data_IF_230033270157
#
_entry.id   IF_230033270157
#
_cell.length_a   1.000
_cell.length_b   1.000
_cell.length_c   1.000
_cell.angle_alpha   90.00
_cell.angle_beta   90.00
_cell.angle_gamma   90.00
#
_symmetry.space_group_name_H-M   'P 1'
#
loop_
_entity.id
_entity.type
_entity.pdbx_description
1 polymer ?
#
# COMPACT_ATOMS: atom_id res chain seq x y z
N UNK A 1 -16.29 -5.21 -6.63
CA UNK A 1 -15.24 -6.00 -6.81
C UNK A 1 -15.24 -4.78 -8.25
N UNK A 2 -14.49 -4.32 -8.65
CA UNK A 2 -14.10 -3.41 -10.04
C UNK A 2 -13.57 -4.55 -11.73
N UNK A 3 -14.12 -3.90 -12.28
CA UNK A 3 -13.91 -4.91 -13.80
C UNK A 3 -12.34 -5.04 -14.43
N UNK A 4 -11.92 -5.49 -14.98
CA UNK A 4 -10.58 -5.38 -15.65
C UNK A 4 -9.69 -4.19 -15.47
N UNK A 5 -10.89 -3.21 -16.57
CA UNK A 5 -10.59 -1.97 -17.80
C UNK A 5 -10.82 -1.06 -16.38
N UNK A 6 -11.92 -1.17 -15.17
CA UNK A 6 -11.55 0.18 -14.35
C UNK A 6 -10.40 -0.24 -13.38
N UNK A 7 -9.69 -1.44 -12.98
CA UNK A 7 -8.64 -1.90 -12.40
C UNK A 7 -7.32 -1.19 -13.13
N UNK A 8 -7.22 -1.58 -14.70
CA UNK A 8 -6.44 -0.82 -15.40
C UNK A 8 -6.06 0.67 -15.34
N UNK A 9 -7.29 1.46 -15.07
CA UNK A 9 -7.96 2.74 -15.53
C UNK A 9 -7.21 3.19 -13.93
N UNK A 10 -7.60 2.64 -12.42
CA UNK A 10 -7.19 2.65 -11.42
C UNK A 10 -5.42 2.74 -10.90
N UNK A 11 -4.90 1.50 -11.48
CA UNK A 11 -3.93 1.34 -11.17
C UNK A 11 -2.69 2.40 -12.20
N UNK A 12 -2.61 2.92 -13.52
CA UNK A 12 -2.33 3.99 -13.89
C UNK A 12 -3.11 5.30 -13.42
N UNK A 13 -3.49 5.57 -12.69
CA UNK A 13 -3.91 7.04 -11.89
C UNK A 13 -3.47 6.92 -10.59
N UNK A 14 -3.17 6.11 -10.26
CA UNK A 14 -2.42 5.76 -8.99
C UNK A 14 -0.89 5.70 -9.36
N UNK A 15 -0.36 5.13 -9.92
CA UNK A 15 1.06 5.33 -10.31
C UNK A 15 1.39 6.85 -11.21
N UNK A 16 0.70 7.10 -11.66
CA UNK A 16 1.08 8.55 -12.02
C UNK A 16 1.06 9.63 -10.71
N UNK A 17 0.17 9.57 -10.06
CA UNK A 17 0.10 10.39 -8.44
C UNK A 17 1.01 9.64 -7.68
N UNK A 18 1.88 8.96 -7.59
CA UNK A 18 3.27 8.05 -7.04
C UNK A 18 4.28 8.92 -7.56
N UNK A 19 4.17 9.37 -9.01
CA UNK A 19 5.03 9.45 -9.74
C UNK A 19 5.15 11.51 -10.12
N UNK A 20 3.84 12.02 -9.57
CA UNK A 20 3.97 13.37 -9.97
C UNK A 20 4.92 13.74 -8.41
N UNK A 21 5.13 13.27 -7.39
CA UNK A 21 5.18 14.44 -6.31
C UNK A 21 5.08 15.44 -5.40
N UNK A 22 3.43 15.24 -5.69
CA UNK A 22 2.44 15.70 -5.25
C UNK A 22 1.60 15.01 -3.69
N UNK A 23 1.79 15.78 -2.95
CA UNK A 23 1.73 14.90 -1.92
C UNK A 23 0.04 14.63 -1.15
N UNK A 24 -0.84 15.87 -2.21
CA UNK A 24 -2.20 16.02 -2.44
C UNK A 24 -2.63 14.99 -3.07
N UNK A 25 -1.99 14.32 -4.62
CA UNK A 25 -2.50 12.79 -5.30
C UNK A 25 -1.72 11.71 -4.36
N UNK A 26 -1.41 11.78 -3.50
CA UNK A 26 -0.78 10.46 -2.74
C UNK A 26 -1.86 10.29 -1.82
N UNK A 27 -2.23 11.08 -0.69
CA UNK A 27 -3.38 10.98 -0.08
C UNK A 27 -4.75 10.24 -0.89
N UNK A 28 -5.04 10.76 -1.91
CA UNK A 28 -6.42 9.78 -2.61
C UNK A 28 -5.66 8.45 -3.37
N UNK A 29 -4.48 8.67 -3.81
CA UNK A 29 -3.81 6.91 -4.07
C UNK A 29 -4.06 6.07 -2.59
N UNK A 30 -4.04 6.70 -1.77
CA UNK A 30 -3.84 5.93 -0.27
C UNK A 30 -5.32 5.51 0.01
N UNK A 31 -6.05 6.31 0.18
CA UNK A 31 -7.43 6.30 0.29
C UNK A 31 -8.05 4.47 -0.99
N UNK A 32 -7.49 5.17 -1.74
CA UNK A 32 -7.93 3.89 -2.67
C UNK A 32 -7.07 2.27 -2.33
N UNK A 33 -5.72 2.38 -2.26
CA UNK A 33 -5.04 1.47 -1.45
C UNK A 33 -5.28 0.84 -0.22
N UNK A 34 -5.46 1.90 0.77
CA UNK A 34 -6.22 1.14 1.90
C UNK A 34 -7.38 0.74 1.99
N UNK A 35 -8.12 0.80 0.54
CA UNK A 35 -9.50 -0.25 0.34
C UNK A 35 -9.39 -1.54 0.37
N UNK A 36 -7.65 -1.35 -0.62
CA UNK A 36 -7.17 -3.09 -0.91
C UNK A 36 -6.60 -4.06 0.02
N UNK A 37 -6.10 -3.39 0.49
CA UNK A 37 -4.99 -3.18 2.12
C UNK A 37 -5.80 -4.02 3.03
N UNK A 38 -6.81 -3.32 3.31
CA UNK A 38 -7.61 -3.50 4.83
C UNK A 38 -8.08 -5.01 4.84
N UNK A 39 -8.35 -4.99 3.81
CA UNK A 39 -9.23 -6.79 3.73
C UNK A 39 -7.72 -7.78 4.03
N UNK A 40 -6.76 -7.30 3.63
CA UNK A 40 -5.32 -8.46 4.02
C UNK A 40 -5.13 -8.34 5.05
N UNK A 41 -4.83 -7.05 5.96
CA UNK A 41 -4.71 -6.80 7.18
C UNK A 41 -5.37 -7.21 8.27
N UNK A 42 -6.46 -6.96 7.99
CA UNK A 42 -7.89 -7.21 8.85
C UNK A 42 -8.09 -8.85 8.75
N UNK A 43 -7.50 -9.54 7.71
CA UNK A 43 -7.62 -11.07 7.94
C UNK A 43 -6.61 -11.88 9.12
N UNK A 44 -5.42 -10.74 9.34
CA UNK A 44 -4.50 -10.74 10.33
C UNK A 44 -4.75 -10.23 11.83
N UNK A 45 -5.25 -9.11 11.55
CA UNK A 45 -4.85 -8.48 13.04
C UNK A 45 -6.64 -8.13 13.29
N UNK A 46 -7.18 -7.77 14.75
CA UNK A 46 -8.33 -7.55 15.18
C UNK A 46 -7.89 -6.06 15.90
N UNK A 47 -6.76 -5.70 15.96
CA UNK A 47 -6.49 -4.41 16.44
C UNK A 47 -6.46 -3.33 15.46
N UNK A 48 -7.16 -2.58 15.73
CA UNK A 48 -7.64 -1.43 15.01
C UNK A 48 -6.44 -0.49 15.24
N UNK A 49 -5.68 -0.25 16.20
CA UNK A 49 -4.60 0.58 16.24
C UNK A 49 -3.36 -0.22 15.34
N UNK A 50 -3.39 -1.79 15.58
CA UNK A 50 -1.80 -2.64 14.66
C UNK A 50 -1.98 -2.62 13.56
N UNK A 51 -3.84 -2.54 12.62
CA UNK A 51 -3.86 -2.45 11.26
C UNK A 51 -3.56 -0.74 11.22
N UNK A 52 -4.00 -0.05 11.83
CA UNK A 52 -3.73 1.35 11.30
C UNK A 52 -2.10 1.29 11.15
N UNK A 53 -1.13 1.13 12.16
CA UNK A 53 0.34 0.53 12.26
C UNK A 53 0.82 0.32 11.03
N UNK A 54 0.43 -0.62 10.89
CA UNK A 54 0.88 -1.80 9.65
C UNK A 54 0.40 -0.74 8.22
N UNK A 55 -0.46 -0.19 7.99
CA UNK A 55 -1.01 0.59 6.73
C UNK A 55 -0.13 1.46 7.05
N UNK A 56 -0.30 2.82 7.74
CA UNK A 56 0.60 3.51 7.34
C UNK A 56 1.88 3.53 6.99
N UNK A 57 2.98 2.11 7.74
CA UNK A 57 4.27 1.71 7.66
C UNK A 57 4.45 1.35 5.86
N UNK A 58 3.45 0.67 5.41
CA UNK A 58 3.02 -0.02 3.88
C UNK A 58 3.59 1.42 3.18
N UNK A 59 2.35 2.39 3.39
CA UNK A 59 2.59 3.78 2.60
C UNK A 59 3.80 4.54 3.07
N UNK A 60 4.76 4.40 4.14
CA UNK A 60 6.19 5.03 4.38
C UNK A 60 6.73 4.54 3.21
N UNK A 61 7.00 3.12 2.85
CA UNK A 61 7.89 2.28 2.44
C UNK A 61 7.32 2.46 0.54
N UNK A 62 6.21 2.30 0.49
CA UNK A 62 5.49 2.51 -1.10
C UNK A 62 6.12 4.34 -1.43
N UNK A 63 5.73 4.92 -0.61
CA UNK A 63 6.38 6.91 -0.95
C UNK A 63 7.89 6.58 -1.25
N UNK A 64 8.42 6.03 -0.13
CA UNK A 64 10.01 5.97 -0.26
C UNK A 64 10.90 5.60 -0.94
N UNK A 65 10.03 4.38 -1.78
CA UNK A 65 10.67 3.86 -3.20
C UNK A 65 9.79 4.42 -4.72
N UNK A 66 9.08 5.51 -4.52
CA UNK A 66 8.04 5.74 -5.36
C UNK A 66 8.82 5.88 -6.71
N UNK A 67 10.11 6.72 -6.83
CA UNK A 67 10.65 6.71 -7.92
C UNK A 67 11.17 5.83 -8.39
N UNK A 68 11.16 4.37 -7.67
CA UNK A 68 12.00 3.18 -8.27
C UNK A 68 10.62 2.53 -8.80
N UNK A 69 9.35 2.89 -8.72
CA UNK A 69 8.72 2.17 -9.13
C UNK A 69 8.70 2.47 -10.63
N UNK A 70 8.13 1.28 -11.67
CA UNK A 70 7.24 1.23 -12.97
C UNK A 70 6.35 0.72 -12.90
N UNK A 71 5.56 1.29 -14.23
CA UNK A 71 4.43 0.96 -14.28
C UNK A 71 4.06 -0.29 -14.56
N UNK A 72 4.81 -0.99 -14.96
CA UNK A 72 4.21 -2.70 -15.44
C UNK A 72 4.92 -3.49 -13.93
N UNK A 73 5.10 -3.25 -13.32
CA UNK A 73 5.65 -3.70 -12.11
C UNK A 73 4.38 -2.85 -10.77
N UNK A 74 4.09 -2.03 -11.14
CA UNK A 74 3.40 -1.27 -9.94
C UNK A 74 2.19 -1.73 -9.16
N UNK A 75 1.70 -3.11 -9.34
CA UNK A 75 0.46 -3.35 -8.69
C UNK A 75 1.24 -4.70 -7.56
N UNK A 76 2.44 -5.51 -8.74
CA UNK A 76 2.89 -6.68 -8.24
C UNK A 76 3.83 -6.26 -6.63
N UNK A 77 4.54 -4.29 -6.93
CA UNK A 77 4.96 -4.22 -6.02
C UNK A 77 4.25 -3.72 -4.84
N UNK A 78 3.31 -3.24 -4.71
CA UNK A 78 1.61 -2.73 -4.04
C UNK A 78 1.85 -3.94 -3.44
N UNK A 79 1.54 -5.55 -3.78
CA UNK A 79 0.97 -6.77 -2.96
C UNK A 79 2.48 -7.04 -2.22
N UNK A 80 3.58 -6.85 -2.60
CA UNK A 80 4.34 -7.17 -2.26
C UNK A 80 5.21 -6.48 -1.35
N UNK A 81 5.27 -5.05 -1.16
CA UNK A 81 5.74 -4.43 0.36
C UNK A 81 4.19 -4.55 1.65
N UNK A 82 3.06 -4.60 1.03
CA UNK A 82 1.77 -4.84 1.99
C UNK A 82 1.97 -6.39 2.45
N UNK A 83 2.41 -7.27 1.66
CA UNK A 83 2.56 -8.64 2.32
C UNK A 83 3.84 -8.93 3.36
N UNK A 84 5.07 -8.33 2.93
CA UNK A 84 6.41 -8.12 3.11
C UNK A 84 6.17 -7.72 5.13
N UNK A 85 5.54 -6.11 4.70
CA UNK A 85 5.22 -5.27 5.40
C UNK A 85 4.26 -5.73 6.95
N UNK A 86 3.45 -6.68 6.38
CA UNK A 86 2.24 -7.51 7.38
C UNK A 86 2.73 -8.48 7.84
N UNK A 87 3.58 -9.15 7.20
CA UNK A 87 4.02 -10.25 8.06
C UNK A 87 5.07 -10.14 9.05
N UNK A 88 6.10 -8.96 8.76
CA UNK A 88 6.96 -8.34 9.79
C UNK A 88 6.14 -8.12 11.09
N UNK A 89 5.18 -7.85 10.88
CA UNK A 89 4.69 -6.89 12.32
C UNK A 89 3.72 -8.19 12.74
N UNK A 90 3.09 -9.59 12.56
CA UNK A 90 2.86 -10.31 13.06
C UNK A 90 3.92 -11.51 13.61
N UNK A 91 4.84 -11.51 12.99
CA UNK A 91 6.24 -12.67 13.00
C UNK A 91 6.96 -11.98 14.32
N UNK A 92 7.30 -10.52 14.04
CA UNK A 92 8.15 -9.79 14.92
C UNK A 92 7.70 -8.54 14.91
N UNK A 93 6.83 -8.37 16.26
CA UNK A 93 6.43 -6.75 16.81
C UNK A 93 7.40 -5.86 17.00
N UNK A 94 8.37 -6.56 17.56
CA UNK A 94 9.73 -5.60 17.67
C UNK A 94 10.55 -4.59 16.65
N UNK A 95 10.26 -5.48 15.60
CA UNK A 95 11.25 -5.48 14.00
C UNK A 95 10.16 -4.18 13.89
N UNK A 96 8.95 -4.06 13.58
CA UNK A 96 7.73 -2.82 13.05
C UNK A 96 8.55 -1.59 13.47
N UNK A 97 9.28 -1.30 14.47
CA UNK A 97 9.68 -0.37 14.98
C UNK A 97 11.28 0.59 14.94
N UNK A 98 11.88 -0.67 13.98
CA UNK A 98 12.74 0.36 13.94
C UNK A 98 13.19 0.70 12.47
#
# INVERSE_FOLDING_TARGET
>A
MYNPMQRHILNRKLYQLFKAEQLEGFHDALKLLAQKIDWYVTAHSTDEEETTRIIQEIFIRLWMNRQHLEYDTFENTIHAVTYKVTLQFFENPEDALR
#
